data_IF_819063104692
#
_entry.id   IF_819063104692
#
_cell.length_a   1.000
_cell.length_b   1.000
_cell.length_c   1.000
_cell.angle_alpha   90.00
_cell.angle_beta   90.00
_cell.angle_gamma   90.00
#
_symmetry.space_group_name_H-M   'P 1'
#
loop_
_entity.id
_entity.type
_entity.pdbx_description
1 polymer ?
#
# COMPACT_ATOMS: atom_id res chain seq x y z
N UNK A 1 36.06 -40.82 -0.74
CA UNK A 1 34.55 -40.92 -0.04
C UNK A 1 33.80 -38.96 0.04
N UNK A 2 33.23 -38.75 -1.11
CA UNK A 2 32.90 -37.36 -1.05
C UNK A 2 31.67 -37.09 0.11
N UNK A 3 31.71 -36.56 1.10
CA UNK A 3 30.89 -36.45 1.95
C UNK A 3 29.70 -35.15 1.57
N UNK A 4 28.61 -36.24 1.33
CA UNK A 4 26.98 -35.78 1.30
C UNK A 4 26.64 -34.48 1.88
N UNK A 5 27.32 -33.44 1.61
CA UNK A 5 27.03 -32.29 2.57
C UNK A 5 25.64 -31.91 2.21
N UNK A 6 24.74 -31.22 3.12
CA UNK A 6 23.16 -31.10 2.71
C UNK A 6 24.10 -29.81 1.68
N UNK A 7 23.01 -29.29 0.64
CA UNK A 7 23.25 -28.30 -0.09
C UNK A 7 23.34 -27.02 0.49
N UNK A 8 24.18 -25.98 0.63
CA UNK A 8 24.08 -24.49 1.06
C UNK A 8 22.66 -23.97 0.80
N UNK A 9 21.93 -23.62 1.63
CA UNK A 9 20.76 -22.88 1.46
C UNK A 9 20.73 -21.45 1.77
N UNK A 10 20.77 -20.68 0.64
CA UNK A 10 21.51 -18.85 0.85
C UNK A 10 20.52 -18.09 1.96
N UNK A 11 19.26 -18.32 2.01
CA UNK A 11 18.12 -18.08 2.67
C UNK A 11 17.90 -19.33 3.67
N UNK A 12 18.82 -19.24 5.13
CA UNK A 12 19.07 -20.47 6.03
C UNK A 12 18.19 -19.43 7.11
N UNK A 13 16.96 -20.13 7.75
CA UNK A 13 16.41 -19.93 8.83
C UNK A 13 16.62 -20.22 10.41
N UNK A 14 16.92 -19.34 10.49
CA UNK A 14 17.74 -19.06 11.90
C UNK A 14 17.02 -19.13 13.20
N UNK A 15 15.98 -18.22 13.05
CA UNK A 15 15.46 -17.78 14.08
C UNK A 15 13.94 -18.59 14.08
N UNK A 16 13.51 -18.74 15.70
CA UNK A 16 12.73 -19.97 15.84
C UNK A 16 11.44 -18.75 16.96
N UNK A 17 10.89 -18.54 16.25
CA UNK A 17 9.43 -17.83 17.51
C UNK A 17 8.34 -19.04 17.96
N UNK A 18 7.94 -19.12 19.34
CA UNK A 18 6.40 -20.07 19.82
C UNK A 18 6.12 -19.21 19.61
N UNK A 19 4.52 -19.15 19.15
CA UNK A 19 2.78 -18.75 19.20
C UNK A 19 2.69 -19.40 20.15
N UNK A 20 1.30 -19.28 21.16
CA UNK A 20 0.24 -19.52 21.71
C UNK A 20 -0.75 -19.12 20.67
N UNK A 21 -1.81 -19.40 20.61
CA UNK A 21 -3.25 -19.12 19.76
C UNK A 21 -3.94 -19.66 21.14
N UNK A 22 -5.60 -18.97 20.55
CA UNK A 22 -6.78 -19.36 21.18
C UNK A 22 -6.99 -20.03 20.57
N UNK A 23 -8.41 -20.91 20.61
CA UNK A 23 -9.04 -21.93 19.67
C UNK A 23 -9.95 -20.99 18.55
N UNK A 24 -10.35 -19.67 18.19
CA UNK A 24 -10.84 -19.02 17.34
C UNK A 24 -9.43 -18.82 16.29
N UNK A 25 -8.27 -18.35 16.85
CA UNK A 25 -7.16 -18.36 15.99
C UNK A 25 -7.20 -19.57 15.21
N UNK A 26 -6.36 -20.52 16.00
CA UNK A 26 -6.31 -21.87 15.63
C UNK A 26 -7.71 -22.16 14.13
N UNK A 27 -8.49 -22.02 14.37
CA UNK A 27 -9.68 -22.04 13.61
C UNK A 27 -9.47 -21.39 12.12
N UNK A 28 -9.38 -20.10 12.39
CA UNK A 28 -8.76 -19.36 11.72
C UNK A 28 -7.84 -19.35 10.47
N UNK A 29 -6.48 -20.43 11.36
CA UNK A 29 -5.64 -20.87 10.51
C UNK A 29 -5.89 -22.09 10.04
N UNK A 30 -6.35 -22.97 10.42
CA UNK A 30 -6.80 -24.21 9.66
C UNK A 30 -8.01 -23.88 8.15
N UNK A 31 -8.69 -22.93 8.72
CA UNK A 31 -9.64 -22.02 7.28
C UNK A 31 -8.57 -21.77 6.79
N UNK A 32 -7.88 -21.40 6.40
CA UNK A 32 -6.52 -20.33 5.93
C UNK A 32 -6.02 -21.69 4.77
N UNK A 33 -5.34 -22.74 5.81
CA UNK A 33 -4.50 -23.87 5.25
C UNK A 33 -5.89 -24.68 4.03
N UNK A 34 -6.85 -24.81 4.79
CA UNK A 34 -7.91 -25.55 4.00
C UNK A 34 -8.15 -24.97 2.43
N UNK A 35 -8.32 -23.66 2.31
CA UNK A 35 -8.75 -22.69 1.36
C UNK A 35 -7.42 -22.64 0.25
N UNK A 36 -6.17 -22.14 0.63
CA UNK A 36 -4.79 -21.86 0.36
C UNK A 36 -4.48 -23.35 -0.29
N UNK A 37 -4.58 -24.44 0.41
CA UNK A 37 -3.33 -25.75 0.33
C UNK A 37 -2.19 -25.14 1.01
N UNK A 38 -2.23 -24.72 1.92
CA UNK A 38 -0.78 -24.30 2.29
C UNK A 38 -0.88 -24.78 3.77
N UNK A 39 0.91 -25.35 3.90
CA UNK A 39 0.70 -25.61 5.49
C UNK A 39 0.97 -24.05 6.59
N UNK A 40 0.56 -24.66 7.51
CA UNK A 40 0.13 -23.59 9.04
C UNK A 40 1.15 -22.68 8.65
N UNK A 41 2.88 -22.79 8.55
CA UNK A 41 3.82 -22.40 8.82
C UNK A 41 4.18 -21.21 7.78
N UNK A 42 3.59 -21.60 6.51
CA UNK A 42 3.69 -21.04 5.02
C UNK A 42 2.41 -19.42 5.43
N UNK A 43 1.57 -19.84 5.66
CA UNK A 43 0.76 -19.42 6.07
C UNK A 43 0.89 -18.13 6.94
N UNK A 44 1.62 -18.53 8.20
CA UNK A 44 1.95 -17.25 9.17
C UNK A 44 3.34 -16.60 8.53
N UNK A 45 3.89 -17.01 7.58
CA UNK A 45 4.98 -15.89 6.65
C UNK A 45 4.39 -15.22 6.23
N UNK A 46 3.08 -15.59 5.39
CA UNK A 46 2.22 -14.86 4.43
C UNK A 46 1.69 -13.84 5.37
N UNK A 47 1.17 -14.08 6.38
CA UNK A 47 0.45 -12.89 7.28
C UNK A 47 1.62 -12.11 7.82
N UNK A 48 3.12 -12.62 8.09
CA UNK A 48 4.00 -11.36 8.82
C UNK A 48 4.30 -10.73 7.11
N UNK A 49 3.79 -11.03 5.55
CA UNK A 49 4.76 -10.58 4.76
C UNK A 49 3.47 -9.80 4.24
N UNK A 50 2.22 -9.96 4.28
CA UNK A 50 1.14 -9.11 4.72
C UNK A 50 0.75 -7.65 5.42
N UNK A 51 1.16 -7.94 6.72
CA UNK A 51 1.06 -7.31 7.70
C UNK A 51 2.66 -5.82 7.42
N UNK A 52 3.96 -6.55 7.04
CA UNK A 52 4.79 -5.67 6.88
C UNK A 52 4.42 -5.04 5.72
N UNK A 53 3.89 -5.49 4.68
CA UNK A 53 3.68 -4.14 3.44
C UNK A 53 2.70 -3.71 4.10
N UNK A 54 1.52 -3.60 5.11
CA UNK A 54 0.43 -3.11 5.55
C UNK A 54 1.20 -1.69 6.42
N UNK A 55 2.34 -2.22 7.26
CA UNK A 55 2.70 -1.19 8.19
C UNK A 55 3.80 -0.36 7.24
N UNK A 56 4.20 -0.93 6.09
CA UNK A 56 5.24 -0.04 5.18
C UNK A 56 4.54 1.03 4.66
N UNK A 57 3.49 0.45 4.50
CA UNK A 57 1.92 1.66 3.01
C UNK A 57 2.41 2.53 4.23
N UNK A 58 1.75 2.17 5.77
CA UNK A 58 1.45 3.13 6.75
C UNK A 58 2.59 4.33 6.92
N UNK A 59 3.57 3.75 6.98
CA UNK A 59 4.99 4.38 7.23
C UNK A 59 5.68 5.37 6.12
N UNK A 60 5.11 4.67 5.10
CA UNK A 60 5.18 5.58 3.76
C UNK A 60 4.01 6.34 3.69
N UNK A 61 2.90 6.62 4.18
CA UNK A 61 1.58 7.26 4.26
C UNK A 61 1.70 8.34 5.14
N UNK A 62 2.70 8.75 5.72
CA UNK A 62 3.14 9.90 6.53
C UNK A 62 4.13 10.79 5.92
N UNK A 63 3.94 11.55 5.98
CA UNK A 63 4.97 12.62 5.47
C UNK A 63 6.03 13.07 6.56
N UNK A 64 7.29 13.97 6.61
CA UNK A 64 7.41 14.00 8.13
C UNK A 64 7.26 15.34 8.87
N UNK A 65 6.34 15.94 8.52
CA UNK A 65 5.61 17.57 8.76
C UNK A 65 3.91 16.56 9.13
N UNK A 66 3.61 15.22 9.51
CA UNK A 66 2.67 14.27 9.99
C UNK A 66 1.39 14.64 8.87
N UNK A 67 1.78 15.00 7.71
CA UNK A 67 0.51 14.83 6.59
C UNK A 67 0.69 13.27 6.20
N UNK A 68 -0.59 13.27 5.75
CA UNK A 68 -0.49 11.66 4.10
C UNK A 68 0.63 11.81 3.46
N UNK A 69 0.88 10.82 2.67
CA UNK A 69 1.54 10.92 1.12
C UNK A 69 0.11 10.43 0.57
N UNK A 70 0.73 11.93 -0.60
CA UNK A 70 -0.64 12.08 -1.41
C UNK A 70 0.31 11.28 -2.94
N UNK A 71 1.15 9.96 -2.98
CA UNK A 71 1.58 8.88 -3.76
C UNK A 71 0.46 7.99 -3.90
N UNK A 72 0.58 8.25 -5.29
CA UNK A 72 -0.17 7.05 -5.77
C UNK A 72 -0.45 6.10 -7.20
N UNK A 73 -0.75 5.09 -7.26
CA UNK A 73 -0.71 4.08 -8.44
C UNK A 73 -1.93 4.44 -9.12
N UNK A 74 -1.87 5.23 -10.20
CA UNK A 74 -2.84 5.29 -11.46
C UNK A 74 -2.33 4.73 -12.39
N UNK A 75 -3.91 4.08 -13.30
CA UNK A 75 -3.42 3.44 -14.13
C UNK A 75 -3.87 4.14 -16.02
N UNK A 76 -2.85 4.00 -16.81
CA UNK A 76 -2.92 4.54 -17.56
C UNK A 76 -4.19 4.42 -18.65
N UNK A 77 -4.73 5.13 -19.13
CA UNK A 77 -6.28 4.69 -19.71
C UNK A 77 -5.87 3.98 -20.75
N UNK A 78 -5.03 3.78 -21.57
CA UNK A 78 -4.63 3.13 -23.11
C UNK A 78 -4.10 2.27 -22.74
N UNK A 79 -3.12 1.64 -22.28
CA UNK A 79 -2.14 0.57 -21.91
C UNK A 79 -2.94 0.05 -20.68
N UNK A 80 -3.39 0.45 -19.42
CA UNK A 80 -3.49 -0.04 -18.08
C UNK A 80 -2.34 -0.20 -17.21
N UNK A 81 -1.21 0.25 -17.67
CA UNK A 81 0.30 0.07 -16.92
C UNK A 81 -0.46 1.23 -15.57
N UNK A 82 0.15 0.59 -14.62
CA UNK A 82 0.61 1.86 -13.03
C UNK A 82 1.34 2.65 -13.60
N UNK A 83 1.03 4.12 -13.06
CA UNK A 83 2.24 5.27 -13.02
C UNK A 83 1.80 5.61 -11.81
N UNK A 84 3.16 5.40 -11.44
CA UNK A 84 3.72 6.27 -9.72
C UNK A 84 4.11 7.47 -9.75
N UNK A 85 2.52 8.40 -9.17
CA UNK A 85 2.37 9.52 -9.52
C UNK A 85 2.29 10.34 -7.80
N UNK A 86 3.39 11.56 -7.90
CA UNK A 86 3.27 12.20 -6.12
C UNK A 86 2.42 13.28 -6.73
N UNK A 87 0.96 13.40 -6.35
CA UNK A 87 0.18 14.54 -6.22
C UNK A 87 0.57 15.59 -5.49
N UNK A 88 1.68 15.32 -4.60
CA UNK A 88 1.99 16.80 -3.49
C UNK A 88 2.56 17.77 -4.94
N UNK A 89 3.33 17.18 -6.15
CA UNK A 89 4.09 18.52 -7.17
C UNK A 89 2.80 18.64 -8.04
N UNK A 90 1.38 18.73 -7.86
CA UNK A 90 0.21 18.57 -8.42
C UNK A 90 -0.67 19.59 -7.76
N UNK A 91 -0.88 19.84 -6.28
CA UNK A 91 -1.36 20.77 -5.46
C UNK A 91 -2.21 21.76 -6.62
N UNK A 92 -3.01 22.17 -6.05
CA UNK A 92 -3.47 23.51 -6.77
C UNK A 92 -4.29 24.48 -5.65
N UNK A 93 -5.01 23.42 -4.94
CA UNK A 93 -5.81 24.06 -3.73
C UNK A 93 -5.93 23.22 -2.36
N UNK A 94 -5.50 23.81 -1.51
CA UNK A 94 -5.72 23.41 0.04
C UNK A 94 -6.64 23.97 0.72
N UNK A 95 -7.78 22.99 1.42
CA UNK A 95 -8.82 23.32 2.05
C UNK A 95 -9.11 23.00 3.31
N UNK A 96 -8.86 23.78 4.46
CA UNK A 96 -9.55 23.14 5.36
C UNK A 96 -10.81 23.31 6.66
N UNK A 97 -11.06 22.30 6.87
CA UNK A 97 -12.45 22.46 7.67
C UNK A 97 -12.63 22.13 9.31
N UNK A 98 -12.91 22.83 9.78
CA UNK A 98 -13.53 21.86 11.27
C UNK A 98 -14.14 21.30 11.87
N UNK A 99 -13.85 20.10 11.87
CA UNK A 99 -14.46 18.95 12.40
C UNK A 99 -14.84 18.29 13.86
N UNK A 100 -15.72 17.08 14.31
CA UNK A 100 -15.62 16.77 15.68
C UNK A 100 -14.18 16.82 16.23
N UNK A 101 -13.57 15.90 15.67
CA UNK A 101 -12.21 15.19 16.04
C UNK A 101 -11.21 15.99 15.74
N UNK A 102 -11.07 17.07 15.04
CA UNK A 102 -9.95 17.65 14.61
C UNK A 102 -10.27 18.33 12.76
N UNK A 103 -9.03 18.85 12.74
CA UNK A 103 -9.39 19.70 11.37
C UNK A 103 -8.96 18.76 10.25
N UNK A 104 -9.80 18.72 9.71
CA UNK A 104 -10.09 18.11 8.13
C UNK A 104 -9.24 19.11 6.81
N UNK A 105 -8.29 18.41 6.07
CA UNK A 105 -7.71 18.91 5.38
C UNK A 105 -7.74 18.32 3.75
N UNK A 106 -8.30 18.57 2.60
CA UNK A 106 -8.80 18.36 1.35
C UNK A 106 -7.42 19.30 0.22
N UNK A 107 -6.99 18.49 -0.22
CA UNK A 107 -6.20 18.27 -1.21
C UNK A 107 -6.48 18.27 -2.39
N UNK A 108 -6.54 18.99 -3.03
CA UNK A 108 -7.15 19.65 -4.62
C UNK A 108 -5.82 19.27 -5.41
N UNK A 109 -6.02 18.53 -6.48
CA UNK A 109 -4.98 18.57 -7.34
C UNK A 109 -5.25 18.40 -8.64
N UNK A 110 -4.89 18.93 -9.75
CA UNK A 110 -4.95 18.45 -11.34
C UNK A 110 -3.02 18.44 -12.09
N UNK A 111 -3.00 17.54 -12.25
CA UNK A 111 -1.84 16.69 -13.15
C UNK A 111 -2.48 16.59 -14.83
N UNK A 112 -2.10 17.88 -15.29
CA UNK A 112 -2.12 17.69 -17.01
C UNK A 112 -1.05 17.11 -17.58
N UNK A 113 -1.26 16.58 -18.73
CA UNK A 113 0.00 16.18 -19.59
C UNK A 113 0.48 15.32 -19.10
N UNK A 114 0.39 14.02 -18.36
CA UNK A 114 1.15 13.30 -17.77
C UNK A 114 1.26 12.34 -18.53
N UNK A 115 2.88 12.44 -18.76
CA UNK A 115 3.09 10.70 -19.54
C UNK A 115 3.10 9.66 -19.14
N UNK A 116 2.62 8.96 -19.57
CA UNK A 116 2.67 7.31 -19.42
C UNK A 116 3.85 6.69 -19.26
N UNK A 117 4.68 6.02 -18.33
CA UNK A 117 5.84 5.34 -18.68
C UNK A 117 6.11 4.08 -19.11
N UNK A 118 4.93 3.65 -19.55
CA UNK A 118 5.32 2.43 -20.44
C UNK A 118 4.57 2.61 -21.79
N UNK A 119 3.66 3.27 -22.52
CA UNK A 119 3.60 3.48 -23.79
C UNK A 119 3.63 5.00 -24.25
N UNK A 120 3.97 6.05 -23.55
CA UNK A 120 4.03 6.98 -23.91
C UNK A 120 2.61 8.08 -24.29
N UNK A 121 1.77 7.39 -24.16
CA UNK A 121 0.31 8.32 -24.23
C UNK A 121 0.11 9.41 -23.25
N UNK A 122 -0.34 9.92 -23.48
CA UNK A 122 -0.71 11.24 -22.08
C UNK A 122 -2.14 11.30 -21.67
N UNK A 123 -2.29 11.62 -20.51
CA UNK A 123 -3.30 11.84 -19.97
C UNK A 123 -3.44 12.71 -18.81
N UNK A 124 -4.50 13.13 -18.76
CA UNK A 124 -4.56 13.75 -17.30
C UNK A 124 -5.54 12.97 -15.90
N UNK A 125 -4.99 13.41 -15.00
CA UNK A 125 -5.70 13.33 -13.36
C UNK A 125 -5.45 14.49 -12.74
N UNK A 126 -6.97 14.56 -12.09
CA UNK A 126 -7.59 15.47 -11.22
C UNK A 126 -8.09 15.02 -9.99
N UNK A 127 -8.45 15.13 -9.15
CA UNK A 127 -8.78 14.69 -7.82
C UNK A 127 -8.90 15.83 -7.07
N UNK A 128 -9.54 14.74 -5.55
CA UNK A 128 -9.03 15.31 -4.36
C UNK A 128 -8.78 14.42 -3.55
N UNK A 129 -7.66 14.15 -2.13
CA UNK A 129 -7.09 13.62 -1.21
C UNK A 129 -7.92 14.14 0.55
N UNK A 130 -8.39 13.42 0.98
CA UNK A 130 -8.64 14.17 1.98
C UNK A 130 -8.46 13.63 3.48
N UNK A 131 -7.53 14.56 4.60
CA UNK A 131 -6.96 13.84 5.41
C UNK A 131 -8.47 14.18 6.78
N UNK A 132 -8.44 12.79 7.91
CA UNK A 132 -9.32 13.55 8.73
C UNK A 132 -9.03 12.07 9.81
N UNK A 133 -9.04 12.50 10.96
CA UNK A 133 -8.05 14.18 11.34
C UNK A 133 -7.06 14.36 10.88
N UNK A 134 -6.11 15.46 10.56
CA UNK A 134 -4.89 15.98 9.78
C UNK A 134 -4.13 14.30 10.69
N UNK A 135 -3.13 13.92 9.57
CA UNK A 135 -2.14 12.76 9.28
C UNK A 135 -2.95 11.60 9.13
N UNK A 136 -4.17 11.38 9.03
CA UNK A 136 -5.30 10.12 8.91
C UNK A 136 -5.92 10.02 7.65
N UNK A 137 -5.63 9.33 6.39
CA UNK A 137 -6.63 9.27 5.55
C UNK A 137 -7.82 9.36 5.35
N UNK A 138 -8.66 9.73 5.18
CA UNK A 138 -10.29 9.60 4.88
C UNK A 138 -10.80 9.05 3.58
N UNK A 139 -10.71 9.97 2.84
CA UNK A 139 -11.53 9.31 1.99
C UNK A 139 -10.37 10.36 0.47
N UNK A 140 -10.56 9.24 -0.76
CA UNK A 140 -10.25 10.48 -2.04
C UNK A 140 -11.20 9.91 -3.31
N UNK A 141 -11.16 11.35 -3.93
CA UNK A 141 -11.63 11.41 -5.46
C UNK A 141 -10.60 11.24 -6.50
N UNK A 142 -10.47 10.83 -7.62
CA UNK A 142 -9.30 10.52 -8.43
C UNK A 142 -10.24 9.86 -9.93
N UNK A 143 -10.01 11.06 -10.90
CA UNK A 143 -10.18 11.14 -12.09
C UNK A 143 -9.36 10.73 -12.77
N UNK A 144 -9.31 9.90 -14.20
CA UNK A 144 -8.56 9.77 -15.09
C UNK A 144 -8.97 10.41 -16.73
N UNK A 145 -8.50 10.97 -17.22
CA UNK A 145 -8.78 11.29 -18.52
C UNK A 145 -7.84 11.39 -19.64
N UNK A 146 -8.34 10.94 -20.29
CA UNK A 146 -7.57 11.09 -21.92
C UNK A 146 -7.59 12.69 -22.53
N UNK A 147 -6.47 12.66 -22.82
CA UNK A 147 -5.77 13.58 -23.89
C UNK A 147 -5.88 13.74 -25.06
#
# INVERSE_FOLDING_TARGET
MAGRGRPTVEDKRTNQYRVLMNDEEDKMLDYCSKKTGLPKSQIFRKGIEVLYQQVRLNEYGQDYDGHISLRRIVNCPNCGSGNDIDFEDYITDECCYERQMGAEIEHVFICEDYECTSCGQRFSVEGSIHEYPIGAYDSEHIEVKEC
#
